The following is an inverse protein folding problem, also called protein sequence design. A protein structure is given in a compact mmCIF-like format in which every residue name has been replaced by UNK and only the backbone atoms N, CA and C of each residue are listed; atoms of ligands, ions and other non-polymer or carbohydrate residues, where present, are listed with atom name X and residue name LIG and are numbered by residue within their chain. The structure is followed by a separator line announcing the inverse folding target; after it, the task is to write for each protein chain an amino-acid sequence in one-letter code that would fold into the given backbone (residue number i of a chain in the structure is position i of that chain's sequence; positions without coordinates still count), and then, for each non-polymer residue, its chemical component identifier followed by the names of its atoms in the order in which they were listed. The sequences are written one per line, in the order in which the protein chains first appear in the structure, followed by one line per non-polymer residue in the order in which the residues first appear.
data_IF_472925695863
#
_entry.id   IF_472925695863
#
_cell.length_a   1.000
_cell.length_b   1.000
_cell.length_c   1.000
_cell.angle_alpha   90.00
_cell.angle_beta   90.00
_cell.angle_gamma   90.00
#
_symmetry.space_group_name_H-M   'P 1'
#
loop_
_entity.id
_entity.type
_entity.pdbx_description
1 polymer ?
#
# COMPACT_ATOMS: atom_id res chain seq x y z
N UNK A 1 15.22 -14.99 -9.21
CA UNK A 1 15.05 -16.14 -8.29
C UNK A 1 14.67 -15.67 -6.89
N UNK A 2 15.51 -14.87 -6.27
CA UNK A 2 15.27 -14.43 -4.89
C UNK A 2 14.67 -13.04 -4.85
N UNK A 3 13.58 -12.86 -5.57
CA UNK A 3 12.83 -11.62 -5.49
C UNK A 3 11.37 -11.93 -5.29
N UNK A 4 10.74 -11.25 -4.35
CA UNK A 4 9.33 -11.49 -4.06
C UNK A 4 8.60 -10.17 -3.98
N UNK A 5 7.52 -10.09 -4.72
CA UNK A 5 6.72 -8.88 -4.79
C UNK A 5 5.26 -9.28 -4.74
N UNK A 6 4.52 -8.69 -3.82
CA UNK A 6 3.13 -9.07 -3.62
C UNK A 6 2.36 -8.04 -2.85
N UNK A 7 1.15 -7.85 -3.31
CA UNK A 7 0.17 -7.05 -2.62
C UNK A 7 -0.96 -7.97 -2.16
N UNK A 8 -0.99 -8.15 -0.86
CA UNK A 8 -1.55 -9.34 -0.22
C UNK A 8 -3.09 -9.43 -0.22
N UNK A 9 -3.62 -10.64 0.09
CA UNK A 9 -5.05 -11.03 -0.09
C UNK A 9 -6.08 -10.18 0.64
N UNK A 10 -5.67 -9.34 1.60
CA UNK A 10 -6.63 -8.48 2.31
C UNK A 10 -7.25 -7.48 1.35
N UNK A 11 -6.72 -7.45 0.14
CA UNK A 11 -7.32 -6.70 -0.95
C UNK A 11 -8.71 -7.20 -1.27
N UNK A 12 -9.62 -6.26 -1.55
CA UNK A 12 -10.99 -6.59 -1.94
C UNK A 12 -11.81 -7.16 -0.79
N UNK A 13 -13.11 -6.93 -0.82
CA UNK A 13 -14.01 -7.47 0.20
C UNK A 13 -14.93 -8.51 -0.41
N UNK A 14 -15.86 -9.01 0.38
CA UNK A 14 -16.70 -10.12 -0.04
C UNK A 14 -17.84 -9.65 -0.93
N UNK A 15 -19.06 -9.72 -0.42
CA UNK A 15 -20.22 -9.36 -1.20
C UNK A 15 -20.55 -7.89 -1.04
N UNK A 16 -20.78 -7.49 0.20
CA UNK A 16 -21.10 -6.12 0.53
C UNK A 16 -21.03 -5.92 2.04
N UNK A 17 -20.73 -4.71 2.45
CA UNK A 17 -20.75 -4.37 3.87
C UNK A 17 -21.50 -3.08 4.11
N UNK A 18 -22.36 -3.12 5.11
CA UNK A 18 -23.18 -1.98 5.49
C UNK A 18 -22.95 -1.64 6.95
N UNK A 19 -21.76 -1.96 7.39
CA UNK A 19 -21.39 -1.78 8.77
C UNK A 19 -20.50 -0.58 8.94
N UNK A 20 -20.84 0.26 9.89
CA UNK A 20 -19.93 1.28 10.34
C UNK A 20 -19.24 0.77 11.60
N UNK A 21 -18.14 0.09 11.38
CA UNK A 21 -17.40 -0.57 12.44
C UNK A 21 -15.99 -0.82 11.95
N UNK A 22 -15.11 -1.29 12.80
CA UNK A 22 -13.73 -1.50 12.40
C UNK A 22 -13.62 -2.69 11.45
N UNK A 23 -13.30 -2.40 10.21
CA UNK A 23 -13.01 -3.43 9.25
C UNK A 23 -11.56 -3.30 8.83
N UNK A 24 -10.70 -3.93 9.59
CA UNK A 24 -9.27 -3.77 9.39
C UNK A 24 -8.81 -4.53 8.16
N UNK A 25 -8.14 -3.81 7.28
CA UNK A 25 -7.68 -4.35 6.02
C UNK A 25 -6.18 -4.15 5.91
N UNK A 26 -5.43 -5.24 6.01
CA UNK A 26 -3.98 -5.16 6.04
C UNK A 26 -3.39 -5.46 4.68
N UNK A 27 -2.85 -4.45 4.04
CA UNK A 27 -2.28 -4.58 2.72
C UNK A 27 -0.77 -4.67 2.85
N UNK A 28 -0.10 -5.19 1.84
CA UNK A 28 1.33 -5.40 1.94
C UNK A 28 2.00 -5.26 0.58
N UNK A 29 3.21 -4.71 0.59
CA UNK A 29 4.04 -4.64 -0.57
C UNK A 29 5.38 -5.31 -0.24
N UNK A 30 5.77 -6.30 -1.02
CA UNK A 30 7.03 -7.00 -0.79
C UNK A 30 8.01 -6.70 -1.91
N UNK A 31 9.28 -6.64 -1.59
CA UNK A 31 10.29 -6.32 -2.59
C UNK A 31 11.35 -7.43 -2.66
N UNK A 32 12.20 -7.43 -3.69
CA UNK A 32 13.26 -8.42 -3.89
C UNK A 32 14.21 -8.56 -2.71
N UNK A 33 14.30 -9.77 -2.19
CA UNK A 33 15.21 -10.09 -1.10
C UNK A 33 16.66 -9.85 -1.51
N UNK A 34 17.03 -10.35 -2.69
CA UNK A 34 18.43 -10.34 -3.10
C UNK A 34 18.84 -8.95 -3.57
N UNK A 35 17.91 -8.21 -4.15
CA UNK A 35 18.21 -6.85 -4.59
C UNK A 35 18.32 -5.94 -3.38
N UNK A 36 17.45 -6.13 -2.41
CA UNK A 36 17.54 -5.40 -1.14
C UNK A 36 18.89 -5.66 -0.50
N UNK A 37 19.31 -6.92 -0.54
CA UNK A 37 20.58 -7.32 0.05
C UNK A 37 21.75 -6.85 -0.80
N UNK A 38 21.45 -6.37 -1.99
CA UNK A 38 22.46 -5.94 -2.93
C UNK A 38 22.83 -4.48 -2.73
N UNK A 39 22.08 -3.81 -1.89
CA UNK A 39 22.33 -2.40 -1.62
C UNK A 39 21.25 -1.54 -2.23
N UNK A 40 20.13 -2.16 -2.57
CA UNK A 40 19.04 -1.46 -3.22
C UNK A 40 17.91 -1.23 -2.23
N UNK A 41 17.14 -0.16 -2.43
CA UNK A 41 16.03 0.15 -1.54
C UNK A 41 14.71 -0.33 -2.14
N UNK A 42 13.75 -0.54 -1.26
CA UNK A 42 12.40 -1.00 -1.65
C UNK A 42 11.48 0.19 -1.85
N UNK A 43 10.64 0.15 -2.88
CA UNK A 43 9.66 1.19 -3.07
C UNK A 43 8.24 0.66 -3.00
N UNK A 44 7.42 1.31 -2.21
CA UNK A 44 6.00 1.00 -2.11
C UNK A 44 5.21 2.27 -1.81
N UNK A 45 4.04 2.39 -2.42
CA UNK A 45 3.22 3.57 -2.26
C UNK A 45 1.77 3.28 -2.62
N UNK A 46 0.88 4.14 -2.16
CA UNK A 46 -0.54 3.92 -2.36
C UNK A 46 -1.26 5.18 -2.80
N UNK A 47 -2.39 5.49 -2.16
CA UNK A 47 -3.23 6.58 -2.63
C UNK A 47 -3.65 7.54 -1.52
N UNK A 48 -3.07 7.37 -0.33
CA UNK A 48 -3.39 8.25 0.80
C UNK A 48 -2.99 9.69 0.51
N UNK A 49 -3.27 10.60 1.42
CA UNK A 49 -2.87 12.00 1.24
C UNK A 49 -1.35 12.08 1.04
N UNK A 50 -0.63 11.14 1.66
CA UNK A 50 0.81 11.06 1.48
C UNK A 50 1.19 9.96 0.48
N UNK A 51 0.20 9.45 -0.24
CA UNK A 51 0.46 8.42 -1.25
C UNK A 51 0.87 7.12 -0.62
N UNK A 52 0.19 6.73 0.45
CA UNK A 52 0.59 5.56 1.22
C UNK A 52 -0.37 4.39 1.02
N UNK A 53 -1.68 4.68 0.98
CA UNK A 53 -2.72 3.65 0.88
C UNK A 53 -4.04 4.31 1.21
N UNK A 54 -5.02 4.18 0.36
CA UNK A 54 -6.26 4.87 0.56
C UNK A 54 -7.43 4.13 -0.06
N UNK A 55 -8.57 4.17 0.61
CA UNK A 55 -9.78 3.57 0.09
C UNK A 55 -10.73 4.67 -0.38
N UNK A 56 -10.93 4.73 -1.68
CA UNK A 56 -11.73 5.78 -2.27
C UNK A 56 -12.66 5.20 -3.32
N UNK A 57 -13.87 5.73 -3.41
CA UNK A 57 -14.91 5.31 -4.36
C UNK A 57 -14.37 5.17 -5.79
N UNK A 58 -14.73 4.05 -6.41
CA UNK A 58 -14.39 3.76 -7.78
C UNK A 58 -14.93 4.84 -8.72
N UNK A 59 -14.03 5.45 -9.46
CA UNK A 59 -14.39 6.54 -10.33
C UNK A 59 -14.37 7.88 -9.61
N UNK A 60 -14.04 7.82 -8.33
CA UNK A 60 -13.99 9.02 -7.51
C UNK A 60 -12.58 9.54 -7.35
N UNK A 61 -12.44 10.59 -6.56
CA UNK A 61 -11.15 11.20 -6.33
C UNK A 61 -10.61 10.82 -4.97
N UNK A 62 -9.30 10.63 -4.89
CA UNK A 62 -8.64 10.25 -3.67
C UNK A 62 -8.85 11.28 -2.56
N UNK A 63 -9.07 12.54 -2.94
CA UNK A 63 -9.31 13.60 -1.99
C UNK A 63 -10.71 13.48 -1.39
N UNK A 64 -11.55 12.65 -2.01
CA UNK A 64 -12.90 12.42 -1.54
C UNK A 64 -12.99 11.06 -0.88
N UNK A 65 -11.90 10.30 -0.96
CA UNK A 65 -11.85 8.98 -0.38
C UNK A 65 -11.85 9.00 1.13
N UNK A 66 -11.93 7.81 1.72
CA UNK A 66 -12.07 7.67 3.15
C UNK A 66 -10.77 7.14 3.75
N UNK A 67 -10.31 7.81 4.80
CA UNK A 67 -9.02 7.48 5.40
C UNK A 67 -9.05 6.11 6.09
N UNK A 68 -7.90 5.47 6.13
CA UNK A 68 -7.77 4.11 6.67
C UNK A 68 -7.67 4.11 8.19
N UNK A 69 -8.41 5.01 8.81
CA UNK A 69 -8.40 5.19 10.27
C UNK A 69 -7.00 5.51 10.80
N UNK A 70 -6.22 4.48 11.10
CA UNK A 70 -4.87 4.66 11.58
C UNK A 70 -3.94 3.64 10.91
N UNK A 71 -3.46 3.97 9.70
CA UNK A 71 -2.57 3.11 8.93
C UNK A 71 -1.29 2.77 9.67
N UNK A 72 -0.96 1.48 9.71
CA UNK A 72 0.28 1.04 10.33
C UNK A 72 1.19 0.47 9.27
N UNK A 73 2.50 0.59 9.49
CA UNK A 73 3.48 0.12 8.53
C UNK A 73 4.40 -0.90 9.17
N UNK A 74 4.30 -2.15 8.74
CA UNK A 74 5.18 -3.20 9.22
C UNK A 74 6.23 -3.49 8.15
N UNK A 75 7.36 -4.06 8.55
CA UNK A 75 8.44 -4.32 7.61
C UNK A 75 9.42 -5.35 8.18
N UNK A 76 10.48 -5.62 7.44
CA UNK A 76 11.53 -6.51 7.89
C UNK A 76 12.54 -5.73 8.72
N UNK A 77 12.54 -5.90 10.04
CA UNK A 77 13.41 -5.14 10.94
C UNK A 77 14.88 -5.42 10.68
N UNK A 78 15.61 -4.37 10.30
CA UNK A 78 17.03 -4.47 10.01
C UNK A 78 17.59 -3.09 9.66
N UNK A 79 17.20 -2.57 8.51
CA UNK A 79 17.67 -1.28 8.03
C UNK A 79 16.51 -0.46 7.49
N UNK A 80 15.96 0.47 8.29
CA UNK A 80 14.86 1.33 7.87
C UNK A 80 15.34 2.61 7.20
N UNK A 81 14.40 3.44 6.80
CA UNK A 81 14.70 4.72 6.17
C UNK A 81 13.53 5.69 6.35
N UNK A 82 13.74 6.93 5.93
CA UNK A 82 12.72 7.97 6.05
C UNK A 82 11.78 7.94 4.86
N UNK A 83 10.54 8.33 5.09
CA UNK A 83 9.53 8.39 4.05
C UNK A 83 9.78 9.61 3.15
N UNK A 84 10.48 9.38 2.05
CA UNK A 84 10.83 10.45 1.13
C UNK A 84 10.73 9.95 -0.30
N UNK A 85 11.07 10.82 -1.26
CA UNK A 85 11.08 10.48 -2.68
C UNK A 85 9.67 10.29 -3.21
N UNK A 86 8.68 10.61 -2.37
CA UNK A 86 7.29 10.48 -2.75
C UNK A 86 6.70 9.14 -2.36
N UNK A 87 7.42 8.39 -1.52
CA UNK A 87 6.96 7.07 -1.09
C UNK A 87 7.65 6.63 0.18
N UNK A 88 7.38 5.41 0.61
CA UNK A 88 8.01 4.85 1.79
C UNK A 88 9.06 3.84 1.37
N UNK A 89 10.25 3.98 1.94
CA UNK A 89 11.35 3.12 1.60
C UNK A 89 12.21 2.88 2.82
N UNK A 90 12.86 1.74 2.83
CA UNK A 90 13.79 1.39 3.89
C UNK A 90 15.20 1.38 3.31
N UNK A 91 16.17 0.98 4.11
CA UNK A 91 17.53 0.86 3.64
C UNK A 91 17.75 -0.55 3.10
N UNK A 92 18.83 -0.78 2.34
CA UNK A 92 19.16 -2.11 1.83
C UNK A 92 19.25 -3.15 2.94
N UNK A 93 18.73 -4.33 2.67
CA UNK A 93 18.63 -5.36 3.67
C UNK A 93 17.20 -5.59 4.08
N UNK A 94 16.33 -4.68 3.69
CA UNK A 94 14.91 -4.78 3.98
C UNK A 94 14.10 -4.73 2.71
N UNK A 95 13.11 -5.61 2.61
CA UNK A 95 12.17 -5.59 1.52
C UNK A 95 10.79 -5.95 2.08
N UNK A 96 10.10 -4.96 2.61
CA UNK A 96 8.80 -5.19 3.18
C UNK A 96 8.10 -3.88 3.44
N UNK A 97 6.84 -3.78 3.07
CA UNK A 97 6.02 -2.70 3.54
C UNK A 97 4.62 -3.19 3.77
N UNK A 98 4.26 -3.29 5.02
CA UNK A 98 2.93 -3.73 5.37
C UNK A 98 2.07 -2.57 5.76
N UNK A 99 1.15 -2.20 4.89
CA UNK A 99 0.30 -1.06 5.10
C UNK A 99 -1.09 -1.55 5.47
N UNK A 100 -1.41 -1.48 6.74
CA UNK A 100 -2.68 -1.98 7.20
C UNK A 100 -3.55 -0.84 7.68
N UNK A 101 -4.71 -0.73 7.05
CA UNK A 101 -5.63 0.32 7.37
C UNK A 101 -6.91 -0.22 7.93
N UNK A 102 -7.85 0.65 8.24
CA UNK A 102 -9.15 0.22 8.73
C UNK A 102 -10.23 1.15 8.22
N UNK A 103 -11.18 0.62 7.47
CA UNK A 103 -12.39 1.37 7.22
C UNK A 103 -13.24 1.32 8.49
N UNK A 104 -13.35 2.46 9.15
CA UNK A 104 -13.93 2.54 10.47
C UNK A 104 -15.26 3.28 10.48
N UNK A 105 -15.99 3.23 11.61
CA UNK A 105 -17.25 3.98 11.78
C UNK A 105 -17.08 5.49 11.65
N UNK A 106 -15.84 5.92 11.44
CA UNK A 106 -15.53 7.32 11.25
C UNK A 106 -16.13 7.85 9.96
N UNK A 107 -16.46 6.94 9.05
CA UNK A 107 -17.15 7.31 7.84
C UNK A 107 -18.46 6.55 7.72
N UNK A 108 -19.59 7.26 7.59
CA UNK A 108 -20.87 6.61 7.36
C UNK A 108 -20.95 6.01 5.96
N UNK A 109 -21.19 4.72 5.90
CA UNK A 109 -21.21 4.00 4.64
C UNK A 109 -22.49 4.31 3.87
N UNK A 110 -22.37 4.37 2.55
CA UNK A 110 -23.45 4.79 1.66
C UNK A 110 -22.95 4.94 0.22
N UNK A 111 -21.75 5.53 0.00
CA UNK A 111 -21.14 5.62 -1.33
C UNK A 111 -21.00 4.25 -1.99
N UNK A 112 -20.75 4.28 -3.30
CA UNK A 112 -20.63 3.06 -4.06
C UNK A 112 -19.27 2.40 -3.90
N UNK A 113 -18.90 1.55 -4.84
CA UNK A 113 -17.73 0.70 -4.69
C UNK A 113 -16.46 1.51 -4.49
N UNK A 114 -15.57 0.98 -3.67
CA UNK A 114 -14.28 1.61 -3.40
C UNK A 114 -13.19 0.95 -4.23
N UNK A 115 -12.09 1.64 -4.39
CA UNK A 115 -10.92 1.12 -5.07
C UNK A 115 -9.69 1.31 -4.19
N UNK A 116 -8.96 0.24 -3.98
CA UNK A 116 -7.71 0.31 -3.23
C UNK A 116 -6.56 -0.19 -4.10
N UNK A 117 -5.59 0.68 -4.33
CA UNK A 117 -4.46 0.32 -5.18
C UNK A 117 -3.14 0.38 -4.42
N UNK A 118 -2.33 -0.65 -4.60
CA UNK A 118 -0.98 -0.64 -4.10
C UNK A 118 0.00 -0.86 -5.23
N UNK A 119 1.10 -0.15 -5.16
CA UNK A 119 2.10 -0.18 -6.21
C UNK A 119 3.43 -0.60 -5.63
N UNK A 120 4.24 -1.26 -6.45
CA UNK A 120 5.54 -1.76 -6.00
C UNK A 120 6.60 -1.42 -7.03
N UNK A 121 7.81 -1.12 -6.58
CA UNK A 121 8.93 -0.92 -7.51
C UNK A 121 10.26 -1.12 -6.79
N UNK A 122 11.26 -1.54 -7.54
CA UNK A 122 12.63 -1.65 -7.03
C UNK A 122 13.46 -0.49 -7.56
N UNK A 123 14.15 0.20 -6.68
CA UNK A 123 14.99 1.33 -7.05
C UNK A 123 16.44 1.06 -6.71
N UNK A 124 17.30 2.05 -7.02
CA UNK A 124 18.73 2.00 -6.69
C UNK A 124 19.50 1.12 -7.68
N UNK A 125 19.00 -0.09 -7.94
CA UNK A 125 19.63 -0.96 -8.94
C UNK A 125 19.48 -0.34 -10.31
N UNK A 126 18.24 0.00 -10.64
CA UNK A 126 17.94 0.67 -11.89
C UNK A 126 18.41 2.13 -11.80
N UNK A 127 17.67 2.92 -11.04
CA UNK A 127 18.06 4.29 -10.71
C UNK A 127 17.50 4.65 -9.34
N UNK A 128 18.13 5.59 -8.67
CA UNK A 128 17.66 6.02 -7.37
C UNK A 128 17.30 7.49 -7.41
N UNK A 129 16.17 7.81 -8.02
CA UNK A 129 15.70 9.18 -8.07
C UNK A 129 14.31 9.23 -7.43
N UNK A 130 13.32 8.74 -8.15
CA UNK A 130 11.99 8.59 -7.59
C UNK A 130 11.27 7.42 -8.24
N UNK A 131 11.13 7.46 -9.56
CA UNK A 131 10.47 6.38 -10.30
C UNK A 131 11.30 6.00 -11.52
N UNK A 132 11.55 4.72 -11.72
CA UNK A 132 12.43 4.32 -12.80
C UNK A 132 12.24 2.87 -13.26
N UNK A 133 12.08 1.94 -12.32
CA UNK A 133 12.05 0.51 -12.68
C UNK A 133 10.62 -0.02 -12.83
N UNK A 134 10.42 -1.29 -12.47
CA UNK A 134 9.15 -1.95 -12.69
C UNK A 134 8.14 -1.58 -11.63
N UNK A 135 7.08 -0.89 -12.03
CA UNK A 135 6.02 -0.57 -11.12
C UNK A 135 4.89 -1.57 -11.24
N UNK A 136 4.62 -2.24 -10.14
CA UNK A 136 3.58 -3.25 -10.10
C UNK A 136 2.30 -2.62 -9.59
N UNK A 137 1.17 -3.19 -9.94
CA UNK A 137 -0.10 -2.62 -9.59
C UNK A 137 -1.07 -3.68 -9.11
N UNK A 138 -1.81 -3.36 -8.07
CA UNK A 138 -2.92 -4.17 -7.63
C UNK A 138 -4.00 -3.30 -7.05
N UNK A 139 -5.17 -3.40 -7.65
CA UNK A 139 -6.30 -2.59 -7.27
C UNK A 139 -7.47 -3.50 -6.90
N UNK A 140 -8.13 -3.19 -5.81
CA UNK A 140 -9.20 -4.01 -5.31
C UNK A 140 -10.44 -3.19 -5.00
N UNK A 141 -11.58 -3.71 -5.41
CA UNK A 141 -12.86 -3.03 -5.21
C UNK A 141 -13.52 -3.53 -3.93
N UNK A 142 -13.86 -2.61 -3.04
CA UNK A 142 -14.52 -2.95 -1.80
C UNK A 142 -15.99 -2.52 -1.88
N UNK A 143 -16.90 -3.45 -1.66
CA UNK A 143 -18.32 -3.16 -1.82
C UNK A 143 -18.93 -2.62 -0.54
N UNK A 144 -19.17 -1.33 -0.53
CA UNK A 144 -19.81 -0.65 0.59
C UNK A 144 -21.23 -0.27 0.20
N UNK A 145 -22.18 -0.62 1.03
CA UNK A 145 -23.58 -0.40 0.69
C UNK A 145 -24.32 0.39 1.77
#
# INVERSE_FOLDING_TARGET
NFCDITITPATNRDVNVDRSANIDLSFTIRQPQRCADAGMRIKAWGEANHGQLLIKPQGGNKSAGFTLASPRFSYIPNNPANIMNGFVLTNPGVYQLGMQGSITPAIPLRPGLYEVVLNAELVTNDNKQNATAVAKTATSTITVV
#
